data_IF_760188286949
#
_entry.id   IF_760188286949
#
_cell.length_a   1.000
_cell.length_b   1.000
_cell.length_c   1.000
_cell.angle_alpha   90.00
_cell.angle_beta   90.00
_cell.angle_gamma   90.00
#
_symmetry.space_group_name_H-M   'P 1'
#
loop_
_entity.id
_entity.type
_entity.pdbx_description
1 polymer ?
#
# COMPACT_ATOMS: atom_id res chain seq x y z
N UNK A 1 -1.19 -21.24 18.07
CA UNK A 1 -1.89 -22.98 19.04
C UNK A 1 -2.47 -23.27 17.90
N UNK A 2 -1.29 -24.73 17.63
CA UNK A 2 -1.89 -25.19 16.49
C UNK A 2 -3.02 -26.29 17.27
N UNK A 3 -3.84 -26.49 16.64
CA UNK A 3 -4.89 -26.94 16.77
C UNK A 3 -4.45 -28.39 16.26
N UNK A 4 -4.08 -29.39 17.08
CA UNK A 4 -3.75 -30.89 17.02
C UNK A 4 -5.32 -31.33 16.69
N UNK A 5 -6.02 -31.23 15.80
CA UNK A 5 -7.10 -32.07 15.37
C UNK A 5 -6.68 -33.37 15.68
N UNK A 6 -7.50 -34.61 16.30
CA UNK A 6 -7.25 -36.06 15.96
C UNK A 6 -7.19 -36.48 14.88
N UNK A 7 -6.45 -37.34 14.70
CA UNK A 7 -6.46 -38.22 13.34
C UNK A 7 -7.69 -39.26 13.91
N UNK A 8 -8.50 -39.23 12.94
CA UNK A 8 -9.77 -40.09 13.76
C UNK A 8 -8.61 -41.52 12.30
N UNK A 9 -8.96 -42.40 13.32
CA UNK A 9 -8.79 -43.46 13.03
C UNK A 9 -9.71 -44.18 12.44
N UNK A 10 -9.82 -43.99 10.79
CA UNK A 10 -10.94 -44.82 9.95
C UNK A 10 -10.97 -46.37 10.26
N UNK A 11 -11.45 -47.13 10.96
CA UNK A 11 -11.15 -48.36 11.52
C UNK A 11 -11.88 -49.32 9.97
N UNK A 12 -10.67 -49.64 8.98
CA UNK A 12 -10.92 -50.31 8.03
C UNK A 12 -11.46 -51.83 8.01
N UNK A 13 -12.61 -52.11 7.72
CA UNK A 13 -13.52 -53.04 7.97
C UNK A 13 -13.06 -54.47 6.96
N UNK A 14 -13.44 -55.47 6.80
CA UNK A 14 -12.54 -57.17 6.60
C UNK A 14 -13.59 -56.86 5.08
N UNK A 15 -13.09 -56.73 4.40
CA UNK A 15 -13.80 -57.39 2.56
C UNK A 15 -14.43 -58.57 2.62
N UNK A 16 -14.00 -59.75 3.35
CA UNK A 16 -14.18 -60.91 3.16
C UNK A 16 -15.71 -61.64 3.75
N UNK A 17 -16.07 -60.66 4.89
CA UNK A 17 -17.00 -60.98 5.84
C UNK A 17 -18.24 -60.15 5.41
N UNK A 18 -19.47 -61.33 5.90
CA UNK A 18 -20.63 -60.70 5.62
C UNK A 18 -20.81 -59.59 6.40
N UNK A 19 -21.42 -58.83 5.32
CA UNK A 19 -22.10 -57.03 5.93
C UNK A 19 -22.41 -56.81 7.21
N UNK A 20 -23.52 -57.97 7.66
CA UNK A 20 -24.23 -58.38 8.76
C UNK A 20 -22.67 -58.46 9.73
N UNK A 21 -21.72 -58.63 10.04
CA UNK A 21 -20.83 -59.54 10.77
C UNK A 21 -19.60 -58.48 10.40
N UNK A 22 -19.14 -57.44 9.59
CA UNK A 22 -17.86 -57.00 9.34
C UNK A 22 -16.72 -56.62 10.63
N UNK A 23 -15.87 -57.48 10.32
CA UNK A 23 -15.21 -57.18 11.78
C UNK A 23 -13.63 -56.55 11.36
N UNK A 24 -12.81 -55.98 12.16
CA UNK A 24 -11.72 -54.88 11.76
C UNK A 24 -10.88 -55.83 11.04
N UNK A 25 -10.21 -54.49 10.22
CA UNK A 25 -9.02 -55.86 9.50
C UNK A 25 -7.94 -55.77 10.04
N UNK A 26 -6.91 -56.40 10.16
CA UNK A 26 -5.92 -56.60 10.78
C UNK A 26 -4.81 -56.54 9.88
N UNK A 27 -4.94 -57.03 8.09
CA UNK A 27 -3.87 -56.33 7.56
C UNK A 27 -4.59 -56.12 5.94
N UNK A 28 -3.60 -55.87 5.10
CA UNK A 28 -4.37 -55.79 3.57
C UNK A 28 -3.48 -56.07 2.94
N UNK A 29 -3.87 -57.15 1.67
CA UNK A 29 -3.24 -57.56 0.74
C UNK A 29 -2.98 -56.72 -0.33
N UNK A 30 -1.68 -56.42 -0.89
CA UNK A 30 -1.60 -55.43 -1.94
C UNK A 30 -2.27 -55.92 -3.37
N UNK A 31 -1.28 -57.23 -3.43
CA UNK A 31 -2.44 -58.14 -4.19
C UNK A 31 -3.39 -58.63 -4.71
N UNK A 32 -4.04 -58.65 -3.81
CA UNK A 32 -5.80 -59.05 -3.94
C UNK A 32 -6.53 -57.86 -3.86
N UNK A 33 -5.90 -57.01 -3.51
CA UNK A 33 -6.45 -55.69 -2.94
C UNK A 33 -7.94 -55.79 -2.17
N UNK A 34 -7.39 -56.39 -1.03
CA UNK A 34 -8.66 -56.84 0.12
C UNK A 34 -7.95 -56.81 1.55
N UNK A 35 -8.87 -56.19 2.18
CA UNK A 35 -8.39 -56.12 4.02
C UNK A 35 -8.94 -56.82 4.35
N UNK A 36 -8.25 -57.52 5.70
CA UNK A 36 -8.78 -58.89 6.15
C UNK A 36 -8.97 -58.98 7.73
N UNK A 37 -9.79 -59.85 8.31
CA UNK A 37 -9.67 -59.93 9.97
C UNK A 37 -8.85 -60.90 9.89
N UNK A 38 -8.49 -61.20 11.35
CA UNK A 38 -7.53 -62.31 11.68
C UNK A 38 -8.04 -63.59 11.11
N UNK A 39 -9.66 -63.99 10.64
CA UNK A 39 -9.53 -65.64 10.33
C UNK A 39 -9.46 -65.44 8.75
N UNK A 40 -10.19 -64.13 7.71
CA UNK A 40 -9.66 -64.06 6.58
C UNK A 40 -8.01 -64.26 6.09
N UNK A 41 -7.10 -63.46 6.79
CA UNK A 41 -6.16 -63.80 6.87
C UNK A 41 -5.52 -64.98 7.14
N UNK A 42 -5.80 -65.61 7.77
CA UNK A 42 -5.39 -66.58 7.92
C UNK A 42 -4.79 -67.86 7.02
N UNK A 43 -5.59 -67.94 5.89
CA UNK A 43 -5.58 -68.53 4.82
C UNK A 43 -3.97 -67.94 3.71
N UNK A 44 -3.76 -66.52 4.13
CA UNK A 44 -2.58 -65.89 3.45
C UNK A 44 -1.34 -66.04 4.29
N UNK A 45 -1.73 -66.73 5.77
CA UNK A 45 -0.74 -67.02 6.51
C UNK A 45 -0.43 -68.10 6.59
N UNK A 46 -0.79 -69.34 6.25
CA UNK A 46 -0.82 -70.33 6.54
C UNK A 46 -0.76 -71.22 5.07
N UNK A 47 -1.06 -70.66 4.09
CA UNK A 47 -1.04 -71.50 2.76
C UNK A 47 0.25 -70.84 2.06
N UNK A 48 1.74 -71.28 1.63
CA UNK A 48 3.07 -71.19 1.53
C UNK A 48 3.01 -70.22 0.44
N UNK A 49 2.01 -70.37 -0.83
CA UNK A 49 2.21 -69.85 -2.16
C UNK A 49 2.08 -68.58 -1.95
N UNK A 50 0.99 -68.03 -0.95
CA UNK A 50 0.10 -67.05 -0.43
C UNK A 50 1.17 -66.10 0.26
N UNK A 51 1.90 -67.04 1.30
CA UNK A 51 2.46 -66.06 2.00
C UNK A 51 3.53 -65.58 1.51
N UNK A 52 4.56 -66.62 0.42
CA UNK A 52 5.60 -65.93 -0.29
C UNK A 52 5.31 -64.81 -1.35
N UNK A 53 3.93 -65.01 -1.86
CA UNK A 53 3.44 -64.28 -3.23
C UNK A 53 2.34 -62.56 -3.01
N UNK A 54 2.14 -62.86 -1.91
CA UNK A 54 1.03 -62.03 -1.41
C UNK A 54 1.52 -61.11 -0.26
N UNK A 55 1.87 -59.93 -0.68
CA UNK A 55 2.66 -58.76 0.27
C UNK A 55 1.34 -58.02 1.06
N UNK A 56 1.48 -58.36 2.55
CA UNK A 56 0.88 -57.80 3.58
C UNK A 56 1.39 -56.38 4.57
N UNK A 57 0.65 -55.58 4.25
CA UNK A 57 0.49 -53.97 5.23
C UNK A 57 -0.40 -54.19 6.18
N UNK A 58 -0.36 -53.05 6.76
CA UNK A 58 -1.06 -52.48 7.99
C UNK A 58 -2.67 -52.10 7.21
N UNK A 59 -3.81 -52.54 7.95
CA UNK A 59 -4.91 -52.31 7.08
C UNK A 59 -5.10 -50.47 6.98
N UNK A 60 -5.16 -50.37 5.57
CA UNK A 60 -5.38 -49.10 4.68
C UNK A 60 -6.50 -49.22 3.54
N UNK A 61 -7.42 -47.75 3.58
CA UNK A 61 -7.90 -47.66 2.58
C UNK A 61 -7.60 -47.88 0.72
N UNK A 62 -7.65 -49.09 0.23
CA UNK A 62 -7.07 -49.02 -1.17
C UNK A 62 -7.01 -48.08 -1.76
N UNK A 63 -6.74 -47.08 -1.58
CA UNK A 63 -6.93 -45.27 -2.21
C UNK A 63 -5.79 -45.44 -3.79
N UNK A 64 -6.29 -45.50 -4.88
CA UNK A 64 -5.87 -45.58 -6.08
C UNK A 64 -5.41 -46.89 -6.84
N UNK A 65 -4.78 -47.09 -8.11
CA UNK A 65 -4.42 -48.12 -8.20
C UNK A 65 -3.19 -48.63 -7.73
N UNK A 66 -2.98 -50.01 -7.38
CA UNK A 66 -1.79 -50.71 -6.76
C UNK A 66 -1.32 -51.04 -7.68
N UNK A 67 -1.97 -51.55 -8.94
CA UNK A 67 -1.13 -52.28 -10.20
C UNK A 67 -1.34 -51.30 -11.03
N UNK A 68 -0.07 -51.32 -12.36
CA UNK A 68 0.31 -50.85 -13.31
C UNK A 68 -0.93 -51.38 -14.01
N UNK A 69 -1.19 -50.05 -14.76
CA UNK A 69 -2.34 -50.20 -15.90
C UNK A 69 -1.63 -51.13 -17.45
N UNK A 70 -0.42 -50.87 -17.77
CA UNK A 70 0.37 -51.48 -18.92
C UNK A 70 0.55 -53.13 -18.75
N UNK A 71 1.01 -53.19 -17.27
CA UNK A 71 1.32 -54.71 -17.11
C UNK A 71 0.61 -55.59 -15.97
N UNK A 72 -0.14 -55.23 -15.29
CA UNK A 72 -0.82 -55.65 -14.25
C UNK A 72 -0.37 -56.04 -13.36
N UNK A 73 1.06 -55.57 -12.98
CA UNK A 73 1.78 -56.39 -12.26
C UNK A 73 1.99 -54.90 -10.58
N UNK A 74 2.15 -55.21 -9.71
CA UNK A 74 2.00 -54.13 -8.41
C UNK A 74 3.12 -53.18 -8.73
N UNK A 75 2.25 -52.10 -8.54
CA UNK A 75 3.90 -50.84 -8.36
C UNK A 75 4.63 -50.64 -7.43
N UNK A 76 5.82 -51.12 -7.41
CA UNK A 76 6.71 -50.92 -6.73
C UNK A 76 8.12 -50.03 -6.05
N UNK A 77 8.03 -48.91 -7.41
CA UNK A 77 9.32 -48.64 -7.52
C UNK A 77 8.46 -46.82 -8.02
N UNK A 78 9.03 -45.46 -7.39
CA UNK A 78 8.99 -44.52 -8.17
C UNK A 78 9.90 -43.89 -9.23
N UNK A 79 9.51 -43.40 -10.09
CA UNK A 79 9.93 -42.87 -11.29
C UNK A 79 10.40 -41.34 -10.71
N UNK A 80 11.88 -41.01 -10.75
CA UNK A 80 11.99 -39.49 -9.50
C UNK A 80 11.72 -38.54 -11.47
N UNK A 81 12.22 -38.68 -12.68
CA UNK A 81 12.17 -38.21 -13.71
C UNK A 81 10.73 -37.68 -13.88
N UNK A 82 10.15 -38.86 -13.98
CA UNK A 82 8.68 -38.81 -14.54
C UNK A 82 7.48 -38.81 -13.39
N UNK A 83 8.23 -38.03 -12.13
CA UNK A 83 7.34 -38.59 -10.88
C UNK A 83 6.15 -39.33 -10.79
N UNK A 84 6.60 -40.54 -11.19
CA UNK A 84 5.12 -41.56 -11.31
C UNK A 84 5.38 -42.86 -10.59
N UNK A 85 4.58 -43.27 -10.23
CA UNK A 85 4.83 -44.95 -9.90
C UNK A 85 4.81 -46.07 -10.81
N UNK A 86 5.49 -46.71 -10.89
CA UNK A 86 6.17 -47.94 -11.45
C UNK A 86 6.26 -49.23 -11.18
N UNK A 87 5.72 -50.23 -12.30
CA UNK A 87 6.27 -51.55 -11.85
C UNK A 87 7.53 -52.25 -12.41
N UNK A 88 8.00 -53.18 -11.45
CA UNK A 88 9.40 -53.79 -12.75
C UNK A 88 9.37 -54.19 -13.98
N UNK A 89 7.74 -53.89 -14.18
CA UNK A 89 8.03 -54.24 -16.18
C UNK A 89 8.64 -52.64 -16.42
N UNK A 90 7.91 -52.13 -16.09
CA UNK A 90 8.14 -50.55 -17.07
C UNK A 90 9.58 -50.22 -16.43
N UNK A 91 10.47 -50.80 -15.37
CA UNK A 91 12.04 -50.60 -15.10
C UNK A 91 12.60 -51.38 -15.91
N UNK A 92 12.07 -52.55 -16.36
CA UNK A 92 13.21 -53.15 -17.61
C UNK A 92 12.80 -52.69 -18.68
N UNK A 93 11.74 -52.45 -18.94
CA UNK A 93 11.19 -52.05 -20.87
C UNK A 93 11.88 -50.34 -20.63
N UNK A 94 12.54 -50.13 -21.77
CA UNK A 94 13.40 -48.77 -22.45
C UNK A 94 12.30 -47.76 -21.93
N UNK A 95 11.33 -47.40 -21.46
CA UNK A 95 10.39 -46.60 -21.15
C UNK A 95 11.04 -45.65 -20.30
N UNK A 96 11.56 -46.30 -19.06
CA UNK A 96 11.88 -45.79 -17.55
C UNK A 96 13.59 -46.69 -17.05
N UNK A 97 14.22 -47.23 -17.78
CA UNK A 97 15.27 -47.84 -17.75
C UNK A 97 16.20 -47.07 -17.92
N UNK A 98 16.78 -46.07 -18.36
CA UNK A 98 17.51 -45.02 -17.34
C UNK A 98 16.90 -44.05 -17.20
N UNK A 99 15.79 -43.94 -16.51
CA UNK A 99 15.36 -42.55 -15.40
C UNK A 99 16.17 -43.36 -13.72
N UNK A 100 16.00 -42.08 -13.23
CA UNK A 100 16.22 -42.30 -11.65
C UNK A 100 15.27 -43.13 -10.82
N UNK A 101 15.28 -44.47 -11.10
CA UNK A 101 13.91 -44.95 -10.13
C UNK A 101 14.50 -45.60 -8.42
N UNK A 102 13.86 -45.19 -7.25
CA UNK A 102 13.62 -45.29 -6.47
C UNK A 102 12.56 -46.47 -5.38
N UNK A 103 13.00 -47.18 -4.82
CA UNK A 103 11.65 -47.56 -3.77
C UNK A 103 10.99 -46.82 -3.37
N UNK A 104 9.54 -47.18 -3.21
CA UNK A 104 9.10 -46.66 -2.16
C UNK A 104 9.62 -45.25 -0.89
N UNK A 105 10.02 -46.39 0.05
CA UNK A 105 10.65 -46.01 1.12
C UNK A 105 11.28 -44.82 1.13
N UNK A 106 12.56 -45.04 0.06
CA UNK A 106 13.63 -43.88 -0.53
C UNK A 106 12.76 -42.88 -1.03
N UNK A 107 12.22 -42.82 -1.85
CA UNK A 107 11.56 -42.10 -2.81
C UNK A 107 10.62 -41.35 -1.77
N UNK A 108 10.17 -41.54 -0.80
CA UNK A 108 9.27 -41.10 0.11
C UNK A 108 9.94 -40.15 0.95
N UNK A 109 10.78 -41.08 1.41
CA UNK A 109 12.17 -39.92 2.70
C UNK A 109 12.71 -38.89 1.62
N UNK A 110 13.48 -38.96 0.37
CA UNK A 110 14.10 -38.27 -0.14
C UNK A 110 13.02 -36.72 -0.80
N UNK A 111 12.04 -37.24 -1.19
CA UNK A 111 11.00 -36.24 -1.78
C UNK A 111 10.35 -35.26 -0.05
N UNK A 112 10.16 -36.27 0.87
CA UNK A 112 9.94 -35.87 2.32
C UNK A 112 10.94 -34.61 3.07
N UNK A 113 11.88 -34.97 2.66
CA UNK A 113 13.33 -34.20 2.93
C UNK A 113 12.78 -32.73 2.46
N UNK A 114 12.86 -32.75 0.37
CA UNK A 114 12.69 -32.02 -0.17
C UNK A 114 11.53 -30.91 -0.01
N UNK A 115 10.43 -31.47 -0.11
CA UNK A 115 9.18 -30.62 0.55
C UNK A 115 8.90 -30.19 1.91
N UNK A 116 9.55 -30.53 2.73
CA UNK A 116 9.76 -29.76 3.86
C UNK A 116 10.93 -28.99 3.73
N UNK A 117 12.24 -28.84 2.97
CA UNK A 117 13.32 -27.78 2.61
C UNK A 117 12.08 -26.61 1.79
N UNK A 118 11.30 -26.94 0.72
CA UNK A 118 10.77 -26.16 0.25
C UNK A 118 9.77 -25.52 0.54
N UNK A 119 9.07 -25.71 1.77
CA UNK A 119 8.04 -25.49 2.58
C UNK A 119 8.92 -24.15 3.24
N UNK A 120 9.91 -24.87 4.27
CA UNK A 120 10.48 -23.82 5.20
C UNK A 120 11.19 -22.79 4.20
N UNK A 121 12.16 -23.15 2.98
CA UNK A 121 12.33 -21.97 2.52
C UNK A 121 11.01 -20.77 1.77
N UNK A 122 10.24 -21.12 1.26
CA UNK A 122 8.97 -20.62 1.35
C UNK A 122 8.20 -19.73 2.61
N UNK A 123 8.11 -20.15 3.35
CA UNK A 123 7.60 -19.44 4.85
C UNK A 123 9.11 -18.50 5.01
N UNK A 124 10.10 -18.80 5.36
CA UNK A 124 11.30 -18.08 5.14
C UNK A 124 11.38 -16.15 4.22
N UNK A 125 10.78 -16.92 3.41
CA UNK A 125 11.03 -15.45 2.41
C UNK A 125 9.54 -15.07 1.89
N UNK A 126 8.59 -15.49 2.75
CA UNK A 126 7.42 -14.51 3.09
C UNK A 126 7.91 -14.00 4.28
N UNK A 127 8.35 -14.73 5.12
CA UNK A 127 8.73 -13.64 6.38
C UNK A 127 9.64 -12.24 5.84
N UNK A 128 10.62 -13.04 4.86
CA UNK A 128 11.34 -11.59 5.11
C UNK A 128 10.86 -10.78 3.93
N UNK A 129 9.86 -10.83 2.82
CA UNK A 129 9.22 -9.93 2.13
C UNK A 129 8.45 -8.66 2.76
N UNK A 130 7.63 -9.84 3.98
CA UNK A 130 6.69 -9.10 5.27
C UNK A 130 7.73 -8.20 5.90
N UNK A 131 8.85 -8.42 6.44
CA UNK A 131 9.37 -7.21 7.09
C UNK A 131 10.07 -6.34 6.11
N UNK A 132 10.47 -6.58 5.00
CA UNK A 132 10.80 -5.51 3.92
C UNK A 132 9.43 -4.19 3.28
N UNK A 133 8.12 -5.14 3.54
CA UNK A 133 6.69 -4.23 3.39
C UNK A 133 6.53 -3.24 4.63
N UNK A 134 6.79 -3.85 5.75
CA UNK A 134 6.98 -2.88 6.96
C UNK A 134 7.89 -2.12 7.02
N UNK A 135 9.17 -2.45 6.74
CA UNK A 135 10.46 -1.32 6.45
C UNK A 135 9.51 -0.33 5.73
N UNK A 136 9.73 -0.32 4.47
CA UNK A 136 9.08 0.02 3.38
C UNK A 136 8.07 1.31 3.77
N UNK A 137 6.43 0.82 4.21
CA UNK A 137 5.60 1.52 4.71
C UNK A 137 6.35 2.08 5.53
N UNK A 138 6.67 2.26 6.68
CA UNK A 138 6.96 2.60 8.02
C UNK A 138 8.15 4.36 7.34
N UNK A 139 9.10 3.60 6.55
CA UNK A 139 9.85 4.59 5.81
C UNK A 139 8.79 5.95 5.02
N UNK A 140 8.29 5.06 4.32
CA UNK A 140 7.07 6.20 3.11
C UNK A 140 6.18 6.99 4.20
N UNK A 141 6.05 6.15 5.39
CA UNK A 141 4.93 7.02 6.30
C UNK A 141 5.92 8.23 7.25
N UNK A 142 7.12 8.25 7.41
CA UNK A 142 7.92 8.90 8.10
C UNK A 142 8.75 10.28 6.72
N UNK A 143 8.90 9.82 5.84
CA UNK A 143 9.29 11.07 4.88
C UNK A 143 7.79 11.78 4.39
N UNK A 144 7.00 11.54 4.41
CA UNK A 144 5.40 11.83 4.00
C UNK A 144 5.41 12.98 5.17
N UNK A 145 5.23 12.47 6.84
CA UNK A 145 4.64 13.34 7.69
C UNK A 145 6.18 14.38 7.64
N UNK A 146 7.21 14.09 7.52
CA UNK A 146 8.15 14.94 7.91
C UNK A 146 8.12 15.80 6.94
N UNK A 147 7.57 15.58 5.51
CA UNK A 147 7.79 17.09 4.63
C UNK A 147 6.17 17.55 4.87
N UNK A 148 4.79 17.05 5.43
CA UNK A 148 3.93 17.65 5.78
C UNK A 148 4.06 18.43 7.00
N UNK A 149 4.85 18.09 7.86
CA UNK A 149 5.12 18.91 9.23
C UNK A 149 5.77 20.57 8.40
N UNK A 150 6.68 19.97 7.89
CA UNK A 150 7.80 21.53 7.04
C UNK A 150 6.67 22.42 6.64
N UNK A 151 5.88 21.72 5.74
CA UNK A 151 5.21 22.80 5.44
C UNK A 151 3.84 23.67 6.29
N UNK A 152 3.52 22.73 6.73
CA UNK A 152 2.77 23.01 7.54
C UNK A 152 3.29 24.53 8.61
N UNK A 153 4.50 23.89 9.13
CA UNK A 153 5.33 25.02 9.89
C UNK A 153 5.40 26.54 8.96
N UNK A 154 6.12 26.49 7.91
CA UNK A 154 6.49 27.30 6.82
C UNK A 154 5.06 28.10 6.45
N UNK A 155 4.08 27.65 6.51
CA UNK A 155 2.87 28.36 6.43
C UNK A 155 2.23 28.90 7.64
N UNK A 156 2.37 28.26 8.69
CA UNK A 156 2.29 28.81 9.91
C UNK A 156 2.67 30.42 10.51
N UNK A 157 4.12 29.72 9.98
CA UNK A 157 5.59 31.22 10.13
C UNK A 157 5.03 32.60 9.60
N UNK A 158 4.41 32.43 8.24
CA UNK A 158 3.93 33.18 7.18
C UNK A 158 2.86 33.88 7.99
N UNK A 159 2.01 32.85 8.57
CA UNK A 159 0.53 33.36 9.14
C UNK A 159 0.83 34.78 10.62
N UNK A 160 1.96 34.03 11.12
CA UNK A 160 2.21 34.51 12.33
C UNK A 160 2.82 35.58 12.36
N UNK A 161 4.26 36.08 11.23
CA UNK A 161 4.35 37.47 10.92
C UNK A 161 3.75 38.16 10.47
N UNK A 162 2.50 37.59 9.43
CA UNK A 162 0.76 38.96 8.92
C UNK A 162 0.64 38.54 10.42
N UNK A 163 -0.18 38.03 10.80
CA UNK A 163 -0.78 38.86 12.10
C UNK A 163 -0.40 39.73 13.11
N UNK A 164 1.29 39.51 13.43
CA UNK A 164 2.06 40.21 14.04
C UNK A 164 2.03 41.49 13.82
N UNK A 165 2.31 41.84 12.27
CA UNK A 165 2.62 43.15 11.25
C UNK A 165 1.10 43.99 11.59
N UNK A 166 0.26 43.14 11.68
CA UNK A 166 -1.33 43.75 11.39
C UNK A 166 -1.77 43.95 12.69
N UNK A 167 -1.52 43.05 14.22
CA UNK A 167 -1.84 43.58 15.38
C UNK A 167 -0.87 44.54 16.32
N UNK A 168 0.11 45.09 15.47
CA UNK A 168 1.29 46.53 15.65
C UNK A 168 0.63 47.47 14.65
N UNK A 169 0.59 47.39 13.76
CA UNK A 169 -0.23 48.49 13.09
C UNK A 169 -1.39 49.04 13.29
N UNK A 170 -2.73 48.28 13.66
CA UNK A 170 -3.66 48.34 14.35
C UNK A 170 -3.36 49.21 15.82
N UNK A 171 -2.95 48.19 16.61
CA UNK A 171 -2.44 49.00 18.17
C UNK A 171 -1.90 49.91 17.89
N UNK A 172 -1.03 51.01 16.85
CA UNK A 172 -0.45 51.73 17.12
C UNK A 172 -1.61 52.37 16.30
N UNK A 173 -2.52 52.85 15.22
CA UNK A 173 -3.69 52.91 15.39
C UNK A 173 -4.36 53.82 16.15
N UNK A 174 -5.11 52.49 16.95
CA UNK A 174 -6.01 52.23 18.15
C UNK A 174 -4.96 53.52 19.04
N UNK A 175 -4.17 53.86 19.51
CA UNK A 175 -3.13 54.16 20.38
C UNK A 175 -3.59 55.82 19.74
N UNK A 176 -3.19 56.12 18.71
CA UNK A 176 -3.06 57.36 17.99
C UNK A 176 -4.56 57.92 18.08
N UNK A 177 -5.95 57.30 17.58
CA UNK A 177 -7.06 57.91 17.49
C UNK A 177 -7.45 57.93 19.11
N UNK A 178 -7.16 57.32 19.86
CA UNK A 178 -7.67 57.42 21.25
C UNK A 178 -6.63 58.90 22.29
N UNK A 179 -5.29 59.46 21.50
CA UNK A 179 -5.04 60.93 22.10
C UNK A 179 -5.55 62.14 21.61
N UNK A 180 -5.81 61.61 20.05
CA UNK A 180 -7.00 62.53 19.22
C UNK A 180 -8.09 62.43 20.09
N UNK A 181 -8.82 61.88 20.42
CA UNK A 181 -10.24 61.44 21.02
C UNK A 181 -9.77 62.53 22.29
N UNK A 182 -8.91 62.14 22.88
CA UNK A 182 -9.15 62.44 24.00
C UNK A 182 -8.56 64.53 24.33
N UNK A 183 -7.52 64.77 23.16
CA UNK A 183 -7.35 66.23 22.99
C UNK A 183 -8.58 67.12 22.50
N UNK A 184 -9.59 66.22 21.56
CA UNK A 184 -10.48 66.75 21.02
C UNK A 184 -11.31 67.20 22.00
N UNK A 185 -11.93 66.01 22.77
CA UNK A 185 -12.57 66.62 23.92
C UNK A 185 -12.03 67.35 25.09
N UNK A 186 -10.87 67.52 25.24
CA UNK A 186 -10.52 69.07 26.14
C UNK A 186 -11.02 70.16 25.51
N UNK A 187 -10.23 70.10 24.06
CA UNK A 187 -10.75 71.32 23.77
C UNK A 187 -11.73 72.17 23.34
N UNK A 188 -12.68 70.99 23.15
CA UNK A 188 -14.21 70.86 23.46
C UNK A 188 -15.13 71.62 24.38
N UNK A 189 -14.20 71.38 25.66
CA UNK A 189 -14.63 71.84 26.80
C UNK A 189 -14.15 72.75 27.41
N UNK A 190 -13.33 73.70 26.39
CA UNK A 190 -12.39 74.84 26.82
C UNK A 190 -13.23 75.63 26.52
N UNK A 191 -13.48 77.28 27.24
CA UNK A 191 -14.15 77.93 26.94
C UNK A 191 -13.51 79.49 26.37
N UNK A 192 -12.54 79.47 26.47
CA UNK A 192 -11.77 80.88 26.78
C UNK A 192 -10.88 80.48 24.79
N UNK A 193 -11.62 81.81 24.17
CA UNK A 193 -11.37 81.62 22.82
C UNK A 193 -9.65 81.42 22.54
N UNK A 194 -8.58 82.30 23.25
CA UNK A 194 -7.17 82.42 23.35
C UNK A 194 -6.83 80.49 23.41
N UNK A 195 -7.00 80.52 24.79
CA UNK A 195 -6.55 78.99 24.97
C UNK A 195 -7.00 78.16 24.06
N UNK A 196 -8.44 77.98 23.66
CA UNK A 196 -8.80 77.19 22.83
C UNK A 196 -8.09 77.06 21.16
N UNK A 197 -7.58 78.46 20.91
CA UNK A 197 -6.68 78.46 19.43
C UNK A 197 -5.37 77.95 20.11
N UNK A 198 -4.66 77.93 20.97
CA UNK A 198 -3.45 77.45 21.33
C UNK A 198 -3.86 75.95 21.74
N UNK A 199 -4.48 75.42 22.32
CA UNK A 199 -4.76 74.01 21.95
C UNK A 199 -4.94 73.58 20.69
N UNK A 200 -5.75 73.93 19.80
CA UNK A 200 -6.18 73.72 18.47
C UNK A 200 -4.87 72.99 17.57
N UNK A 201 -3.35 73.55 17.83
CA UNK A 201 -2.53 73.15 16.97
C UNK A 201 -1.80 71.61 17.28
N UNK A 202 -2.24 71.53 18.88
CA UNK A 202 -2.10 70.14 19.10
C UNK A 202 -2.78 68.91 18.52
N UNK A 203 -4.11 69.23 19.35
CA UNK A 203 -5.77 68.58 18.62
C UNK A 203 -5.19 68.09 16.93
N UNK A 204 -5.20 69.31 15.90
CA UNK A 204 -4.60 68.92 14.83
C UNK A 204 -3.81 68.41 14.29
N UNK A 205 -2.64 68.23 14.93
CA UNK A 205 -0.97 67.38 15.02
C UNK A 205 -1.63 66.13 15.56
N UNK A 206 -2.31 65.85 16.58
CA UNK A 206 -2.97 64.45 17.01
C UNK A 206 -3.76 63.90 15.93
N UNK A 207 -4.68 64.57 15.43
CA UNK A 207 -5.56 64.10 14.16
C UNK A 207 -4.74 63.73 12.92
N UNK A 208 -3.42 64.35 12.88
CA UNK A 208 -2.41 64.67 11.24
C UNK A 208 -2.12 63.41 11.55
N UNK A 209 -1.66 62.68 13.02
CA UNK A 209 -0.30 61.53 13.14
C UNK A 209 -1.59 60.48 13.02
N UNK A 210 -3.15 59.81 13.76
CA UNK A 210 -3.66 58.98 13.91
C UNK A 210 -4.35 58.76 12.64
N UNK A 211 -4.52 60.15 11.04
CA UNK A 211 -4.57 59.59 9.73
C UNK A 211 -3.46 59.14 9.38
N UNK A 212 -2.17 59.00 9.59
CA UNK A 212 -0.99 59.09 9.02
C UNK A 212 -0.68 57.50 9.02
N UNK A 213 -1.52 56.91 10.34
CA UNK A 213 -0.64 55.05 10.93
C UNK A 213 -1.26 54.68 9.30
N UNK A 214 -0.33 54.10 8.54
CA UNK A 214 -0.03 52.76 7.76
C UNK A 214 -0.67 51.52 8.31
N UNK A 215 -1.37 51.09 7.53
CA UNK A 215 -1.94 49.90 8.21
C UNK A 215 -1.47 48.49 7.23
N UNK A 216 -0.65 49.10 6.55
CA UNK A 216 0.09 48.01 5.76
C UNK A 216 1.50 47.85 6.79
N UNK A 217 2.52 48.53 6.90
CA UNK A 217 3.00 48.35 7.37
C UNK A 217 3.60 47.01 8.27
N UNK A 218 4.96 46.10 7.06
CA UNK A 218 5.18 45.04 7.82
C UNK A 218 4.21 43.90 7.01
N UNK A 219 3.41 43.99 6.26
CA UNK A 219 2.50 43.45 4.97
C UNK A 219 3.20 43.84 3.49
N UNK A 220 3.96 44.22 3.23
CA UNK A 220 4.90 44.57 1.79
C UNK A 220 5.62 43.21 1.41
N UNK A 221 5.88 42.99 0.66
CA UNK A 221 6.92 42.47 -0.08
C UNK A 221 8.19 42.72 0.46
N UNK A 222 8.39 41.49 0.80
CA UNK A 222 10.03 41.38 1.81
C UNK A 222 10.79 40.11 1.34
N UNK A 223 12.11 40.41 1.65
CA UNK A 223 12.85 39.00 2.19
C UNK A 223 12.60 37.80 2.89
N UNK A 224 11.99 38.13 3.67
CA UNK A 224 11.43 37.69 4.91
C UNK A 224 10.29 36.37 4.29
N UNK A 225 9.44 37.24 4.12
CA UNK A 225 7.83 36.66 3.42
C UNK A 225 8.42 35.87 2.32
N UNK A 226 9.06 36.45 1.32
CA UNK A 226 9.96 36.32 0.15
C UNK A 226 9.86 34.55 0.37
N UNK A 227 10.77 34.32 1.29
CA UNK A 227 11.33 33.04 1.34
C UNK A 227 10.49 32.38 1.95
N UNK A 228 9.64 32.97 3.19
CA UNK A 228 8.96 31.64 3.20
C UNK A 228 7.61 31.28 2.13
N UNK A 229 7.51 31.79 1.17
CA UNK A 229 6.50 31.68 0.23
C UNK A 229 7.02 30.86 -0.65
N UNK A 230 8.34 31.10 -0.86
CA UNK A 230 9.54 29.83 -1.54
C UNK A 230 9.57 29.19 -1.18
N UNK A 231 9.96 28.82 0.21
CA UNK A 231 9.99 27.83 1.17
C UNK A 231 8.62 26.42 1.05
N UNK A 232 7.35 27.28 1.23
CA UNK A 232 5.82 26.80 1.19
C UNK A 232 5.99 25.99 -0.33
N UNK A 233 6.15 26.90 -1.11
CA UNK A 233 6.56 25.97 -2.93
C UNK A 233 7.15 25.34 -3.04
N UNK A 234 8.36 25.03 -2.54
CA UNK A 234 9.01 24.00 -2.77
C UNK A 234 9.02 22.42 -1.56
N UNK A 235 8.07 23.06 -0.28
CA UNK A 235 7.57 22.02 0.35
C UNK A 235 6.60 20.87 -0.37
N UNK A 236 5.69 21.93 -0.82
CA UNK A 236 4.82 21.78 -1.45
C UNK A 236 4.67 20.70 -2.71
N UNK A 237 5.85 20.96 -3.71
CA UNK A 237 6.07 20.37 -4.42
C UNK A 237 6.74 19.07 -4.00
N UNK A 238 7.69 18.91 -3.48
CA UNK A 238 8.06 17.77 -2.50
C UNK A 238 7.44 16.80 -2.50
N UNK A 239 6.31 16.75 -1.59
CA UNK A 239 5.05 16.64 -0.87
C UNK A 239 4.22 15.61 -2.54
N UNK A 240 4.42 16.52 -3.32
CA UNK A 240 3.31 16.17 -4.64
C UNK A 240 4.63 15.13 -5.41
N UNK A 241 5.54 15.51 -5.54
CA UNK A 241 6.63 14.40 -5.86
C UNK A 241 6.77 13.04 -5.77
N UNK A 242 6.13 12.79 -4.03
CA UNK A 242 6.92 11.98 -2.83
C UNK A 242 5.28 11.31 -3.40
N UNK A 243 4.35 11.52 -2.86
CA UNK A 243 2.89 10.92 -3.31
C UNK A 243 2.97 10.13 -4.61
N UNK A 244 3.05 11.13 -5.95
CA UNK A 244 3.61 10.41 -7.04
C UNK A 244 4.40 9.35 -6.97
N UNK A 245 6.01 9.46 -6.03
CA UNK A 245 6.46 8.31 -6.22
C UNK A 245 6.07 7.25 -5.28
N UNK A 246 5.07 7.33 -4.41
CA UNK A 246 4.46 6.47 -3.59
C UNK A 246 3.42 5.45 -4.37
N UNK A 247 2.64 6.15 -4.87
CA UNK A 247 1.72 5.82 -6.17
C UNK A 247 2.11 5.07 -7.24
N UNK A 248 3.23 5.44 -7.71
CA UNK A 248 3.99 5.21 -8.67
C UNK A 248 4.72 3.10 -7.96
N UNK A 249 5.14 3.25 -6.83
CA UNK A 249 5.52 1.98 -5.98
C UNK A 249 4.64 1.00 -5.50
N UNK A 250 3.41 1.57 -5.80
CA UNK A 250 2.28 1.06 -5.02
C UNK A 250 1.93 -0.02 -6.43
N UNK A 251 1.99 0.53 -7.51
CA UNK A 251 1.45 -0.28 -8.72
C UNK A 251 2.81 -1.20 -9.05
N UNK A 252 3.71 -1.08 -9.03
CA UNK A 252 4.76 -1.80 -9.25
C UNK A 252 4.93 -3.23 -8.17
N UNK A 253 4.23 -2.91 -6.82
CA UNK A 253 4.14 -3.76 -6.56
C UNK A 253 2.58 -5.00 -6.66
N UNK A 254 1.80 -4.31 -6.89
CA UNK A 254 0.83 -4.78 -7.56
C UNK A 254 0.44 -5.28 -8.78
N UNK A 255 1.09 -4.83 -10.01
CA UNK A 255 1.32 -5.68 -11.11
C UNK A 255 2.63 -4.94 -11.55
N UNK A 256 3.92 -6.09 -11.09
CA UNK A 256 5.13 -5.83 -11.78
C UNK A 256 4.77 -5.86 -13.56
N UNK A 257 4.22 -6.78 -13.99
CA UNK A 257 4.68 -6.68 -15.60
C UNK A 257 3.50 -5.78 -16.57
N UNK A 258 2.69 -4.88 -16.08
CA UNK A 258 1.87 -4.18 -16.82
C UNK A 258 2.20 -2.23 -16.45
N UNK A 259 3.36 -2.20 -15.02
CA UNK A 259 3.42 -1.05 -15.18
C UNK A 259 3.66 0.84 -15.93
N UNK A 260 4.23 -0.07 -17.50
CA UNK A 260 4.20 1.18 -18.26
C UNK A 260 3.44 2.00 -18.26
N UNK A 261 1.84 2.06 -18.31
CA UNK A 261 1.12 2.11 -18.92
C UNK A 261 0.23 3.44 -18.05
N UNK A 262 0.63 3.36 -16.76
CA UNK A 262 -0.06 4.07 -15.52
C UNK A 262 0.65 5.55 -15.29
N UNK A 263 1.85 5.91 -15.59
CA UNK A 263 2.11 7.22 -14.88
C UNK A 263 1.70 8.36 -16.18
N UNK A 264 1.17 8.48 -15.40
CA UNK A 264 0.32 10.07 -15.59
C UNK A 264 1.04 11.38 -15.36
N UNK A 265 2.39 11.28 -15.73
CA UNK A 265 2.99 12.87 -15.73
C UNK A 265 2.16 13.86 -15.95
N UNK A 266 1.81 14.45 -14.86
CA UNK A 266 1.12 15.92 -14.96
C UNK A 266 -0.08 15.81 -14.66
N UNK A 267 -0.74 16.43 -13.61
CA UNK A 267 -1.83 17.29 -13.56
C UNK A 267 -1.88 18.64 -14.68
N UNK A 268 -1.88 18.49 -15.64
CA UNK A 268 -2.31 19.72 -16.24
C UNK A 268 -3.78 20.14 -16.24
N UNK A 269 -3.79 20.96 -15.19
CA UNK A 269 -4.61 22.01 -14.97
C UNK A 269 -4.96 22.71 -16.06
N UNK A 270 -6.04 22.50 -17.25
CA UNK A 270 -6.84 23.26 -18.31
C UNK A 270 -7.64 24.07 -17.50
N UNK A 271 -7.03 25.25 -17.78
CA UNK A 271 -8.78 26.46 -17.37
C UNK A 271 -9.57 26.39 -17.96
N UNK A 272 -10.87 25.96 -17.54
CA UNK A 272 -12.07 25.81 -18.37
C UNK A 272 -12.45 27.22 -18.63
N UNK A 273 -13.07 27.66 -19.82
CA UNK A 273 -13.21 28.79 -20.09
C UNK A 273 -14.83 29.65 -19.85
N UNK A 274 -15.71 28.82 -19.19
CA UNK A 274 -17.03 28.91 -18.98
C UNK A 274 -17.06 29.99 -17.67
N UNK A 275 -16.14 30.60 -17.26
CA UNK A 275 -16.37 31.60 -16.13
C UNK A 275 -15.16 32.46 -16.00
N UNK A 276 -15.10 33.59 -16.85
CA UNK A 276 -14.18 34.42 -16.68
C UNK A 276 -15.27 36.14 -16.97
N UNK A 277 -14.90 36.95 -16.31
CA UNK A 277 -14.99 38.32 -16.45
C UNK A 277 -14.55 39.09 -17.25
N UNK A 278 -15.30 40.51 -17.58
CA UNK A 278 -14.64 41.14 -18.94
C UNK A 278 -12.95 41.49 -18.49
N UNK A 279 -11.91 41.30 -19.47
CA UNK A 279 -10.47 41.43 -19.19
C UNK A 279 -9.96 40.71 -18.59
N UNK A 280 -10.10 38.97 -18.92
CA UNK A 280 -9.16 37.83 -18.62
C UNK A 280 -9.57 37.41 -19.94
N UNK A 281 -8.12 36.92 -20.33
CA UNK A 281 -7.66 36.12 -21.38
C UNK A 281 -6.75 34.64 -21.19
N UNK A 282 -6.85 33.60 -21.96
CA UNK A 282 -6.22 32.61 -22.04
C UNK A 282 -4.72 32.71 -22.87
N UNK A 283 -3.85 31.69 -22.29
CA UNK A 283 -3.03 31.61 -23.32
C UNK A 283 -3.66 30.40 -24.30
N UNK A 284 -3.30 30.21 -25.40
CA UNK A 284 -3.21 29.31 -26.78
C UNK A 284 -3.27 27.90 -26.21
N UNK A 285 -2.49 27.45 -25.17
CA UNK A 285 -2.49 26.51 -24.41
C UNK A 285 -3.05 26.08 -23.26
N UNK A 286 -4.23 27.14 -23.02
CA UNK A 286 -4.86 27.03 -22.09
C UNK A 286 -4.21 26.95 -20.48
N UNK A 287 -2.99 27.26 -20.25
CA UNK A 287 -2.56 26.67 -19.20
C UNK A 287 -1.85 28.19 -18.52
N UNK A 288 -2.51 29.51 -18.79
CA UNK A 288 -1.99 30.66 -18.75
C UNK A 288 -3.27 31.66 -18.85
N UNK A 289 -3.48 32.28 -17.47
CA UNK A 289 -4.54 33.25 -17.46
C UNK A 289 -3.86 34.70 -17.80
N UNK A 290 -4.36 35.51 -18.39
CA UNK A 290 -3.76 37.12 -19.03
C UNK A 290 -5.06 38.15 -17.94
N UNK A 291 -5.03 39.12 -17.07
CA UNK A 291 -5.79 40.01 -17.13
C UNK A 291 -5.26 41.51 -17.20
N UNK A 292 -6.05 41.85 -18.36
CA UNK A 292 -5.64 43.18 -18.49
C UNK A 292 -6.75 44.38 -18.49
N UNK A 293 -6.52 45.57 -17.66
CA UNK A 293 -6.98 46.95 -16.84
C UNK A 293 -7.04 47.80 -17.84
N UNK A 294 -7.68 47.94 -18.87
CA UNK A 294 -7.91 49.35 -19.30
C UNK A 294 -9.37 49.52 -19.71
N UNK A 295 -9.87 51.16 -19.27
CA UNK A 295 -10.85 51.43 -19.94
C UNK A 295 -11.07 52.29 -21.03
N UNK A 296 -12.14 52.07 -22.00
CA UNK A 296 -12.94 52.85 -22.98
C UNK A 296 -11.85 53.21 -23.84
N UNK A 297 -11.82 53.14 -25.30
CA UNK A 297 -12.08 53.72 -26.41
C UNK A 297 -11.05 54.52 -27.32
N UNK A 298 -10.48 54.54 -28.69
CA UNK A 298 -10.42 54.81 -29.82
C UNK A 298 -10.86 53.94 -30.88
N UNK A 299 -11.15 54.55 -31.98
CA UNK A 299 -11.50 53.87 -33.16
C UNK A 299 -10.23 54.38 -34.19
N UNK A 300 -10.05 53.55 -35.13
CA UNK A 300 -9.77 54.25 -36.37
C UNK A 300 -10.17 52.98 -37.56
N UNK A 301 -10.74 52.77 -38.17
CA UNK A 301 -10.68 52.25 -40.07
C UNK A 301 -10.03 52.86 -40.75
N UNK A 302 -9.06 52.03 -41.58
CA UNK A 302 -9.25 52.35 -42.87
C UNK A 302 -8.57 50.89 -43.65
N UNK A 303 -9.44 50.20 -44.55
CA UNK A 303 -9.08 49.53 -45.83
C UNK A 303 -8.61 50.41 -46.98
N UNK A 304 -7.87 49.62 -47.53
CA UNK A 304 -8.17 49.04 -48.72
C UNK A 304 -8.17 47.20 -48.65
#
# INVERSE_FOLDING_TARGET
MSDNLPKDLQVILCDMCTEEDRKPARKTCMKCEISMCVQHLQIHLTTPVLLQTHPLTEPMALCGTTKCSQHGKLLEYYCLDDMTCVCVSCAIEDQHRLHNMKTFSTAHKELMEKLNAEQQALLTKTDDVNVSLEKWEKSVREKMSRSSLRLVEAVTSLRDIALTSVQSSVSARMVAIKTSKSSMQEAQKEKDTFRFLQMYSQVHQDLEKAKAVDLRKGLEPGSDRDKLVQEIRENGEKMVKQASHFWGSLLTLVDPENCQELIVTGSDLIFDPQIFGPGISLSEDKRKVFYSSTPGQCTATLDP
#
